data_IF_564619827937
#
_entry.id   IF_564619827937
#
_cell.length_a   1.000
_cell.length_b   1.000
_cell.length_c   1.000
_cell.angle_alpha   90.00
_cell.angle_beta   90.00
_cell.angle_gamma   90.00
#
_symmetry.space_group_name_H-M   'P 1'
#
loop_
_entity.id
_entity.type
_entity.pdbx_description
1 polymer ?
#
# COMPACT_ATOMS: atom_id res chain seq x y z
N UNK A 1 -34.91 13.09 -14.94
CA UNK A 1 -34.24 11.38 -15.02
C UNK A 1 -33.17 11.63 -13.80
N UNK A 2 -33.30 11.38 -12.68
CA UNK A 2 -32.33 11.32 -11.42
C UNK A 2 -31.49 10.61 -12.16
N UNK A 3 -30.21 11.00 -12.41
CA UNK A 3 -28.75 10.50 -12.58
C UNK A 3 -28.81 9.74 -11.82
N UNK A 4 -28.44 8.41 -11.25
CA UNK A 4 -28.27 7.02 -10.72
C UNK A 4 -26.63 7.44 -10.40
N UNK A 5 -26.68 7.99 -9.25
CA UNK A 5 -24.90 8.24 -8.29
C UNK A 5 -24.80 6.51 -8.46
N UNK A 6 -23.36 6.11 -9.09
CA UNK A 6 -23.01 4.83 -9.08
C UNK A 6 -22.52 5.13 -7.95
N UNK A 7 -23.34 4.89 -6.82
CA UNK A 7 -22.64 4.06 -5.49
C UNK A 7 -22.04 2.87 -5.46
N UNK A 8 -20.59 2.53 -4.99
CA UNK A 8 -19.68 1.56 -4.96
C UNK A 8 -18.78 1.43 -5.84
N UNK A 9 -17.15 1.08 -5.52
CA UNK A 9 -16.12 0.50 -5.68
C UNK A 9 -16.05 0.37 -7.35
N UNK A 10 -16.92 0.70 -8.15
CA UNK A 10 -16.57 0.08 -9.08
C UNK A 10 -16.04 0.60 -10.84
N UNK A 11 -15.38 -0.19 -11.27
CA UNK A 11 -14.59 0.16 -12.72
C UNK A 11 -13.02 0.10 -12.09
N UNK A 12 -12.75 1.32 -11.48
CA UNK A 12 -11.29 2.01 -11.80
C UNK A 12 -10.60 1.51 -10.08
N UNK A 13 -11.78 1.65 -9.20
CA UNK A 13 -10.98 1.38 -7.70
C UNK A 13 -10.58 0.33 -7.79
N UNK A 14 -10.82 -1.13 -8.43
CA UNK A 14 -10.49 -2.44 -8.26
C UNK A 14 -8.95 -2.67 -8.25
N UNK A 15 -8.23 -1.72 -9.03
CA UNK A 15 -6.66 -2.45 -8.98
C UNK A 15 -6.42 -1.65 -7.61
N UNK A 16 -6.25 -0.55 -7.24
CA UNK A 16 -6.02 -0.43 -5.74
C UNK A 16 -6.50 -1.05 -4.50
N UNK A 17 -7.86 -1.80 -4.72
CA UNK A 17 -8.19 -2.61 -3.59
C UNK A 17 -7.49 -4.03 -3.85
N UNK A 18 -7.56 -4.76 -5.28
CA UNK A 18 -6.50 -5.97 -5.01
C UNK A 18 -5.07 -5.65 -4.57
N UNK A 19 -4.49 -4.16 -5.28
CA UNK A 19 -2.99 -3.97 -4.38
C UNK A 19 -3.04 -3.94 -2.96
N UNK A 20 -4.12 -3.56 -2.91
CA UNK A 20 -3.91 -3.45 -0.66
C UNK A 20 -4.09 -4.73 0.00
N UNK A 21 -5.21 -5.43 -1.08
CA UNK A 21 -5.45 -7.19 -0.69
C UNK A 21 -4.08 -7.85 -0.57
N UNK A 22 -3.36 -7.62 -1.71
CA UNK A 22 -2.25 -8.89 -2.60
C UNK A 22 -0.84 -8.08 -1.14
N UNK A 23 -1.13 -6.81 -0.91
CA UNK A 23 -0.02 -5.81 0.32
C UNK A 23 -0.84 -6.66 1.01
N UNK A 24 -1.81 -6.72 1.93
CA UNK A 24 -2.01 -7.39 3.43
C UNK A 24 -1.26 -8.73 3.41
N UNK A 25 -1.93 -10.01 2.62
CA UNK A 25 -1.41 -11.06 2.19
C UNK A 25 0.23 -11.12 1.94
N UNK A 26 0.91 -10.46 0.91
CA UNK A 26 2.18 -10.05 1.23
C UNK A 26 2.89 -9.99 2.79
N UNK A 27 2.83 -8.93 3.01
CA UNK A 27 3.49 -8.74 4.30
C UNK A 27 3.14 -9.28 5.38
N UNK A 28 2.15 -9.94 5.52
CA UNK A 28 1.53 -10.76 6.74
C UNK A 28 2.32 -12.29 6.35
N UNK A 29 3.02 -12.44 5.33
CA UNK A 29 3.22 -13.68 5.14
C UNK A 29 5.22 -13.52 5.48
N UNK A 30 5.52 -12.33 5.09
CA UNK A 30 6.65 -11.63 5.09
C UNK A 30 7.06 -11.44 6.49
N UNK A 31 6.30 -11.30 7.03
CA UNK A 31 6.06 -11.04 8.57
C UNK A 31 6.89 -12.70 9.53
N UNK A 32 5.88 -13.46 9.38
CA UNK A 32 5.61 -14.49 9.66
C UNK A 32 7.60 -15.42 8.99
N UNK A 33 7.65 -15.35 8.11
CA UNK A 33 8.71 -15.59 7.73
C UNK A 33 9.98 -15.14 8.45
N UNK A 34 9.97 -13.86 8.26
CA UNK A 34 11.21 -13.29 9.26
C UNK A 34 11.18 -13.88 10.63
N UNK A 35 10.02 -13.48 11.43
CA UNK A 35 9.89 -14.16 12.83
C UNK A 35 10.33 -15.55 13.28
N UNK A 36 10.09 -16.12 12.16
CA UNK A 36 10.24 -17.59 12.07
C UNK A 36 12.01 -17.47 12.39
N UNK A 37 12.45 -17.25 11.56
CA UNK A 37 14.26 -17.48 11.63
C UNK A 37 15.13 -15.91 11.85
N UNK A 38 14.60 -15.30 13.25
CA UNK A 38 14.85 -13.97 13.50
C UNK A 38 16.12 -14.49 14.23
N UNK A 39 17.34 -14.13 13.78
CA UNK A 39 18.57 -14.26 13.93
C UNK A 39 19.23 -12.94 14.60
N UNK A 40 18.83 -11.96 14.31
CA UNK A 40 19.63 -10.97 14.51
C UNK A 40 18.70 -9.80 14.86
N UNK A 41 19.33 -8.56 15.28
CA UNK A 41 18.68 -7.34 15.26
C UNK A 41 18.13 -6.78 14.14
N UNK A 42 18.35 -7.24 13.44
CA UNK A 42 18.19 -6.21 11.68
C UNK A 42 16.78 -6.76 11.78
N UNK A 43 16.77 -8.69 11.56
CA UNK A 43 15.60 -9.00 11.69
C UNK A 43 14.50 -8.72 12.80
N UNK A 44 14.77 -8.82 13.61
CA UNK A 44 13.65 -7.79 14.66
C UNK A 44 13.24 -6.50 14.19
N UNK A 45 13.84 -5.57 13.48
CA UNK A 45 13.54 -4.27 12.98
C UNK A 45 12.52 -4.58 11.64
N UNK A 46 12.96 -5.23 11.25
CA UNK A 46 12.27 -5.89 9.94
C UNK A 46 11.22 -6.57 10.10
N UNK A 47 10.49 -7.59 10.99
CA UNK A 47 9.66 -7.69 11.69
C UNK A 47 8.77 -6.56 12.28
N UNK A 48 8.58 -5.56 12.93
CA UNK A 48 8.24 -4.43 13.40
C UNK A 48 8.03 -3.77 12.19
N UNK A 49 8.84 -3.34 10.93
CA UNK A 49 8.48 -2.91 10.00
C UNK A 49 7.59 -3.23 9.30
N UNK A 50 7.76 -4.96 8.88
CA UNK A 50 5.94 -5.13 7.89
C UNK A 50 5.33 -5.64 8.60
N UNK A 51 5.01 -5.83 9.61
CA UNK A 51 3.63 -5.72 10.89
C UNK A 51 3.45 -4.45 10.65
N UNK A 52 3.94 -3.07 10.89
CA UNK A 52 3.52 -1.48 10.75
C UNK A 52 2.80 -1.87 9.35
N UNK A 53 3.45 -1.75 8.02
CA UNK A 53 3.55 -1.89 6.87
C UNK A 53 1.95 -2.48 6.55
N UNK A 54 1.56 -4.31 7.31
CA UNK A 54 0.45 -4.58 7.30
C UNK A 54 -0.54 -4.13 8.09
N UNK A 55 -0.62 -3.42 8.77
CA UNK A 55 -1.52 -1.96 9.84
C UNK A 55 -1.74 -1.15 9.07
N UNK A 56 -1.02 -0.32 8.42
CA UNK A 56 -1.22 0.77 7.32
C UNK A 56 -1.99 0.18 6.31
N UNK A 57 -1.83 -0.93 5.43
CA UNK A 57 -2.31 -1.39 4.28
C UNK A 57 -3.69 -1.42 4.80
N UNK A 58 -4.36 -2.46 5.78
CA UNK A 58 -5.54 -2.81 6.85
C UNK A 58 -6.15 -1.10 6.78
N UNK A 59 -5.48 0.04 7.42
CA UNK A 59 -6.07 1.47 7.97
C UNK A 59 -6.51 1.87 6.18
N UNK A 60 -5.47 1.83 5.05
CA UNK A 60 -5.48 2.46 4.07
C UNK A 60 -6.76 1.85 3.00
N UNK A 61 -6.96 0.59 3.14
CA UNK A 61 -8.49 -0.46 2.68
C UNK A 61 -9.51 0.14 3.11
N UNK A 62 -9.52 0.22 4.61
CA UNK A 62 -10.38 0.60 5.56
C UNK A 62 -10.86 2.51 5.41
N UNK A 63 -9.75 2.85 4.86
CA UNK A 63 -10.27 4.68 3.99
C UNK A 63 -10.84 4.27 3.18
N UNK A 64 -10.46 3.06 2.06
CA UNK A 64 -10.95 2.99 0.92
C UNK A 64 -12.79 2.68 0.60
N UNK A 65 -13.04 1.62 1.58
CA UNK A 65 -14.01 1.46 1.98
C UNK A 65 -15.12 2.35 2.23
N UNK A 66 -14.38 3.24 2.78
CA UNK A 66 -15.40 4.12 3.48
C UNK A 66 -15.35 5.83 2.55
N UNK A 67 -14.97 5.40 1.42
CA UNK A 67 -14.62 6.67 0.29
C UNK A 67 -14.17 8.27 1.18
N UNK A 68 -13.46 8.09 2.28
CA UNK A 68 -12.62 8.72 3.05
C UNK A 68 -11.60 9.93 2.47
N UNK A 69 -12.11 11.27 2.75
CA UNK A 69 -10.62 12.34 1.93
C UNK A 69 -9.37 11.98 2.35
N UNK A 70 -9.48 11.08 3.51
CA UNK A 70 -7.86 10.90 3.76
C UNK A 70 -7.33 9.78 3.19
N UNK A 71 -7.78 8.62 2.18
CA UNK A 71 -7.42 7.64 1.69
C UNK A 71 -6.31 8.24 0.93
N UNK A 72 -6.66 9.22 -0.41
CA UNK A 72 -5.33 9.49 -1.27
C UNK A 72 -3.77 9.87 -0.50
N UNK A 73 -4.20 10.80 0.51
CA UNK A 73 -3.09 10.80 1.52
C UNK A 73 -2.41 9.85 1.76
N UNK A 74 -3.17 9.13 2.63
CA UNK A 74 -2.60 7.71 3.09
C UNK A 74 -2.03 6.41 2.10
N UNK A 75 -2.74 6.30 0.77
CA UNK A 75 -2.84 5.55 0.03
C UNK A 75 -0.82 6.05 -0.77
N UNK A 76 -0.76 7.32 -0.52
CA UNK A 76 0.37 8.05 -1.08
C UNK A 76 1.47 7.51 0.22
N UNK A 77 1.10 7.88 1.19
CA UNK A 77 1.67 7.43 2.50
C UNK A 77 2.34 6.20 2.33
N UNK A 78 1.70 4.79 2.29
CA UNK A 78 1.51 3.60 2.03
C UNK A 78 2.38 2.94 0.76
N UNK A 79 2.46 3.81 -0.03
CA UNK A 79 3.04 3.39 -1.44
C UNK A 79 4.65 3.93 -0.94
N UNK A 80 4.99 5.16 -0.25
CA UNK A 80 6.43 5.28 -0.31
C UNK A 80 7.02 4.60 1.14
N UNK A 81 5.84 4.20 2.52
CA UNK A 81 6.80 3.58 3.16
C UNK A 81 6.65 2.55 2.83
N UNK A 82 6.00 1.28 1.79
CA UNK A 82 6.25 0.11 1.16
C UNK A 82 7.27 0.32 0.44
N UNK A 83 7.68 1.11 -0.12
CA UNK A 83 9.28 1.51 -0.96
C UNK A 83 9.96 1.73 0.26
N UNK A 84 9.97 2.14 1.37
CA UNK A 84 10.95 1.97 2.21
C UNK A 84 11.34 1.22 3.31
N UNK A 85 10.27 -0.06 3.18
CA UNK A 85 10.37 -1.40 3.10
C UNK A 85 11.08 -2.13 2.44
N UNK A 86 10.71 -2.39 1.35
CA UNK A 86 11.18 -3.11 0.28
C UNK A 86 12.66 -2.54 0.25
N UNK A 87 13.35 -2.04 0.31
CA UNK A 87 14.58 -1.06 0.45
C UNK A 87 15.68 -1.86 1.20
N UNK A 88 14.57 -1.71 2.88
CA UNK A 88 15.21 -2.45 3.99
C UNK A 88 15.73 -3.87 4.01
N UNK A 89 14.16 -4.74 3.67
CA UNK A 89 14.92 -6.03 2.77
C UNK A 89 15.29 -5.88 1.95
N UNK A 90 16.00 -5.37 0.61
CA UNK A 90 17.17 -5.69 -0.28
C UNK A 90 18.35 -5.35 0.59
N UNK A 91 18.73 -4.65 1.49
CA UNK A 91 19.70 -4.71 2.43
C UNK A 91 19.73 -5.55 2.93
N UNK A 92 19.41 -6.40 3.46
CA UNK A 92 19.37 -7.63 4.52
C UNK A 92 19.26 -8.94 3.52
N UNK A 93 18.85 -8.98 2.21
CA UNK A 93 19.05 -10.21 1.48
C UNK A 93 20.02 -9.82 0.40
N UNK A 94 20.74 -8.70 0.16
CA UNK A 94 21.52 -7.68 -0.63
C UNK A 94 21.02 -8.39 -1.96
N UNK A 95 19.84 -8.53 -2.13
CA UNK A 95 18.71 -8.12 -3.46
C UNK A 95 18.41 -6.85 -3.96
N UNK A 96 18.72 -6.08 -4.85
CA UNK A 96 18.17 -4.49 -5.35
C UNK A 96 17.29 -4.50 -6.82
N UNK A 97 16.97 -6.37 -7.11
CA UNK A 97 16.12 -6.24 -8.65
C UNK A 97 15.14 -5.56 -8.85
N UNK A 98 14.33 -5.37 -7.82
CA UNK A 98 13.10 -4.96 -7.24
C UNK A 98 12.50 -3.64 -7.23
N UNK A 99 13.67 -2.68 -6.74
CA UNK A 99 13.79 -1.68 -6.31
C UNK A 99 13.24 -0.46 -6.82
N UNK A 100 13.89 -0.92 -8.55
CA UNK A 100 13.73 0.49 -9.45
C UNK A 100 12.37 0.28 -9.79
N UNK A 101 11.71 -1.19 -10.51
CA UNK A 101 10.36 -1.33 -10.10
C UNK A 101 9.70 -0.57 -9.36
N UNK A 102 9.60 -0.92 -8.20
CA UNK A 102 8.91 -0.35 -7.00
C UNK A 102 9.21 1.30 -7.05
N UNK A 103 10.31 2.01 -7.20
CA UNK A 103 10.11 3.41 -7.74
C UNK A 103 8.95 3.93 -8.43
N UNK A 104 9.52 3.84 -9.67
CA UNK A 104 8.72 3.97 -10.85
C UNK A 104 7.16 3.75 -10.55
N UNK A 105 6.56 2.19 -9.71
CA UNK A 105 5.41 2.10 -9.53
C UNK A 105 5.05 3.44 -8.66
N UNK A 106 5.56 3.51 -7.14
CA UNK A 106 5.29 4.28 -6.55
C UNK A 106 5.23 5.75 -7.03
N UNK A 107 5.66 6.36 -7.82
CA UNK A 107 6.05 7.51 -8.49
C UNK A 107 4.34 7.40 -9.74
N UNK A 108 4.35 6.67 -10.27
CA UNK A 108 2.85 6.66 -11.34
C UNK A 108 2.22 6.59 -10.48
N UNK A 109 1.19 6.25 -9.17
CA UNK A 109 0.96 6.09 -8.30
C UNK A 109 0.28 7.11 -7.53
N UNK A 110 1.58 7.86 -7.22
CA UNK A 110 1.76 8.93 -6.55
C UNK A 110 0.77 9.81 -7.76
N UNK A 111 1.49 10.54 -8.97
CA UNK A 111 1.22 11.49 -9.21
C UNK A 111 -0.71 11.04 -9.99
N UNK A 112 -0.91 9.55 -10.43
CA UNK A 112 -2.21 9.92 -10.73
C UNK A 112 -3.26 9.93 -9.55
N UNK A 113 -3.25 9.58 -8.06
CA UNK A 113 -3.61 9.66 -7.03
C UNK A 113 -4.26 11.27 -7.09
N UNK A 114 -2.85 12.00 -6.97
CA UNK A 114 -3.07 13.27 -7.36
C UNK A 114 -3.83 14.69 -7.97
N UNK A 115 -3.40 13.78 -9.03
CA UNK A 115 -4.40 14.66 -10.36
C UNK A 115 -5.27 14.02 -10.82
N UNK A 116 -5.57 12.83 -10.71
CA UNK A 116 -6.98 12.20 -11.12
C UNK A 116 -8.42 13.08 -10.82
N UNK A 117 -9.12 13.40 -11.64
CA UNK A 117 -10.33 13.92 -11.54
C UNK A 117 -11.43 12.60 -10.60
N UNK A 118 -11.27 11.51 -10.80
CA UNK A 118 -11.94 10.83 -10.53
C UNK A 118 -11.92 10.45 -8.70
N UNK A 119 -10.37 10.22 -8.46
CA UNK A 119 -10.01 10.36 -7.03
C UNK A 119 -10.57 11.61 -6.65
N UNK A 120 -10.46 12.30 -6.82
CA UNK A 120 -11.11 13.93 -6.37
C UNK A 120 -12.77 13.82 -6.10
N UNK A 121 -13.70 12.99 -6.98
CA UNK A 121 -15.09 13.06 -7.14
C UNK A 121 -15.53 11.57 -6.15
N UNK A 122 -14.69 10.57 -6.27
CA UNK A 122 -14.92 9.37 -4.93
C UNK A 122 -14.67 9.82 -3.72
N UNK A 123 -13.44 10.06 -3.33
CA UNK A 123 -12.69 9.99 -1.86
C UNK A 123 -13.07 11.71 -1.31
N UNK A 124 -14.72 11.76 -0.95
CA UNK A 124 -15.14 13.32 -0.69
C UNK A 124 -16.07 13.13 0.60
N UNK A 125 -15.80 11.87 1.21
CA UNK A 125 -16.82 11.91 3.01
C UNK A 125 -15.27 12.22 3.67
#
# INVERSE_FOLDING_TARGET
>A
MAKEELKGIGGWLILPTIGLLLGILLYSFLTILYAIDISSSFDVLLVLLLGVSTGITFYTLRLEFKESKRFPRWYIFYLWFGLFVAIMISFGDVDYTSISSSIIFAVIWTWYIKVSKRVKNTFVK
#
